data_IF_425359421111
#
_entry.id   IF_425359421111
#
_cell.length_a   1.000
_cell.length_b   1.000
_cell.length_c   1.000
_cell.angle_alpha   90.00
_cell.angle_beta   90.00
_cell.angle_gamma   90.00
#
_symmetry.space_group_name_H-M   'P 1'
#
loop_
_entity.id
_entity.type
_entity.pdbx_description
1 polymer ?
#
# COMPACT_ATOMS: atom_id res chain seq x y z
N UNK A 1 15.73 30.79 7.30
CA UNK A 1 15.65 29.32 8.13
C UNK A 1 15.01 28.18 7.13
N UNK A 2 14.88 28.27 5.93
CA UNK A 2 14.28 26.93 4.75
C UNK A 2 15.24 26.33 4.78
N UNK A 3 15.91 25.89 5.33
CA UNK A 3 16.87 24.69 4.40
C UNK A 3 16.00 23.57 5.07
N UNK A 4 16.83 22.78 4.36
CA UNK A 4 16.13 21.21 4.27
C UNK A 4 17.02 20.52 5.79
N UNK A 5 16.03 20.14 6.59
CA UNK A 5 16.63 18.89 7.67
C UNK A 5 17.12 17.90 7.25
N UNK A 6 17.78 17.03 8.07
CA UNK A 6 18.35 16.04 7.71
C UNK A 6 17.13 15.04 6.86
N UNK A 7 15.90 15.14 7.78
CA UNK A 7 14.51 14.06 7.34
C UNK A 7 13.75 14.85 6.16
N UNK A 8 14.51 16.00 5.63
CA UNK A 8 13.45 16.72 5.08
C UNK A 8 14.62 16.42 3.70
N UNK A 9 15.92 16.21 3.68
CA UNK A 9 16.67 15.66 2.65
C UNK A 9 16.55 14.02 2.46
N UNK A 10 16.03 13.31 3.28
CA UNK A 10 15.85 11.93 3.01
C UNK A 10 14.18 11.86 1.86
N UNK A 11 12.88 12.80 2.44
CA UNK A 11 11.91 12.84 1.86
C UNK A 11 11.87 13.49 0.58
N UNK A 12 12.88 14.76 -0.09
CA UNK A 12 13.06 15.03 -0.85
C UNK A 12 13.34 13.74 -2.39
N UNK A 13 14.29 12.84 -1.30
CA UNK A 13 14.33 11.94 -2.30
C UNK A 13 13.33 10.22 -2.91
N UNK A 14 12.02 10.71 -2.32
CA UNK A 14 11.02 10.05 -2.25
C UNK A 14 10.08 10.59 -3.25
N UNK A 15 9.63 9.87 -4.54
CA UNK A 15 8.77 10.41 -5.30
C UNK A 15 7.63 10.22 -4.88
N UNK A 16 7.15 10.52 -3.61
CA UNK A 16 5.60 10.59 -2.87
C UNK A 16 5.43 11.69 -2.11
N UNK A 17 4.47 12.18 -1.77
CA UNK A 17 3.81 13.24 -1.02
C UNK A 17 4.70 13.02 0.44
N UNK A 18 5.53 14.64 1.20
CA UNK A 18 6.24 14.08 2.24
C UNK A 18 5.67 13.47 3.41
N UNK A 19 4.73 14.13 3.68
CA UNK A 19 3.89 12.87 4.59
C UNK A 19 3.67 11.94 4.94
N UNK A 20 3.15 10.94 3.36
CA UNK A 20 3.61 9.45 3.07
C UNK A 20 5.11 8.74 3.14
N UNK A 21 6.31 9.61 2.89
CA UNK A 21 7.50 9.34 3.20
C UNK A 21 7.71 9.15 4.64
N UNK A 22 6.95 10.61 5.65
CA UNK A 22 7.39 10.67 6.69
C UNK A 22 6.93 9.34 7.43
N UNK A 23 5.39 8.81 6.91
CA UNK A 23 5.02 7.54 7.40
C UNK A 23 6.12 6.27 7.34
N UNK A 24 6.58 6.08 5.82
CA UNK A 24 6.95 4.94 5.99
C UNK A 24 8.17 5.15 6.45
N UNK A 25 9.00 5.79 6.97
CA UNK A 25 10.30 6.24 7.61
C UNK A 25 10.03 5.88 9.25
N UNK A 26 8.86 6.07 9.92
CA UNK A 26 8.14 6.09 10.78
C UNK A 26 7.87 4.71 11.15
N UNK A 27 7.24 3.63 9.59
CA UNK A 27 7.42 2.58 9.65
C UNK A 27 8.26 1.64 10.30
N UNK A 28 9.84 1.97 9.20
CA UNK A 28 10.60 1.47 9.66
C UNK A 28 11.32 1.63 11.19
N UNK A 29 11.26 2.58 11.79
CA UNK A 29 11.52 2.87 13.05
C UNK A 29 11.00 1.91 14.17
N UNK A 30 9.36 1.53 13.33
CA UNK A 30 8.58 0.69 14.49
C UNK A 30 8.00 -0.43 14.19
N UNK A 31 9.44 -0.74 13.17
CA UNK A 31 9.45 -2.65 12.99
C UNK A 31 8.42 -3.11 11.97
N UNK A 32 7.58 -1.67 11.08
CA UNK A 32 6.28 -2.21 10.52
C UNK A 32 6.37 -1.65 8.64
N UNK A 33 7.64 -1.36 8.95
CA UNK A 33 8.06 -0.51 7.61
C UNK A 33 7.31 -1.51 6.19
N UNK A 34 6.73 -2.69 5.80
CA UNK A 34 6.24 -3.07 5.29
C UNK A 34 4.79 -2.86 4.87
N UNK A 35 4.76 -3.08 6.14
CA UNK A 35 3.02 -2.34 5.85
C UNK A 35 3.04 -1.40 6.02
N UNK A 36 3.49 -0.26 6.36
CA UNK A 36 3.49 0.64 6.09
C UNK A 36 4.23 1.49 4.54
N UNK A 37 4.62 0.80 4.38
CA UNK A 37 4.71 0.99 2.53
C UNK A 37 3.69 0.83 1.64
N UNK A 38 3.22 -0.55 1.51
CA UNK A 38 1.75 -0.67 1.27
C UNK A 38 1.02 -0.21 1.98
N UNK A 39 0.34 0.70 2.65
CA UNK A 39 -0.14 2.06 2.76
C UNK A 39 -0.15 2.87 1.89
N UNK A 40 1.14 3.74 2.16
CA UNK A 40 1.66 4.88 1.78
C UNK A 40 1.69 4.47 0.13
N UNK A 41 2.09 3.28 -0.80
CA UNK A 41 1.73 3.18 -1.98
C UNK A 41 0.51 3.48 -2.46
N UNK A 42 -0.44 2.33 -1.64
CA UNK A 42 -2.13 2.45 -2.11
C UNK A 42 -2.75 3.88 -1.72
N UNK A 43 -2.06 4.42 -1.03
CA UNK A 43 -2.64 6.47 -1.04
C UNK A 43 -2.67 7.07 -2.17
N UNK A 44 -1.44 6.35 -2.63
CA UNK A 44 -0.99 7.23 -4.22
C UNK A 44 -2.14 6.79 -5.68
N UNK A 45 -2.52 5.64 -5.72
CA UNK A 45 -3.69 5.98 -6.48
C UNK A 45 -5.43 5.63 -6.03
N UNK A 46 -6.09 5.76 -6.88
CA UNK A 46 -7.57 5.30 -6.71
C UNK A 46 -7.74 3.80 -6.13
N UNK A 47 -8.53 3.46 -5.02
CA UNK A 47 -9.08 2.86 -4.38
C UNK A 47 -9.14 1.50 -5.18
N UNK A 48 -8.33 0.38 -5.06
CA UNK A 48 -8.53 -0.64 -5.63
C UNK A 48 -10.49 -1.26 -5.90
N UNK A 49 -11.20 -1.11 -4.91
CA UNK A 49 -12.64 -1.35 -4.58
C UNK A 49 -13.83 -1.46 -5.76
N UNK A 50 -14.08 -2.08 -6.46
CA UNK A 50 -14.77 -1.66 -7.77
C UNK A 50 -16.37 -1.28 -7.38
N UNK A 51 -16.73 -0.18 -7.16
CA UNK A 51 -18.53 -0.10 -6.54
C UNK A 51 -19.28 -0.51 -7.51
N UNK A 52 -19.77 -1.30 -6.87
CA UNK A 52 -21.75 -1.79 -7.74
C UNK A 52 -22.56 -2.19 -6.69
N UNK A 53 -22.95 -0.61 -6.14
CA UNK A 53 -24.02 -0.70 -4.53
C UNK A 53 -23.45 -0.66 -3.32
N UNK A 54 -24.70 -2.11 -2.79
CA UNK A 54 -24.71 -2.25 -1.46
C UNK A 54 -24.08 -3.45 -0.89
N UNK A 55 -23.26 -4.15 -1.95
CA UNK A 55 -22.05 -5.03 -1.46
C UNK A 55 -20.94 -4.55 -1.91
N UNK A 56 -20.34 -3.52 -2.19
CA UNK A 56 -18.81 -3.34 -1.10
C UNK A 56 -18.53 -3.16 0.09
N UNK A 57 -19.77 -2.02 0.76
CA UNK A 57 -19.76 -2.17 2.08
C UNK A 57 -19.49 -3.26 3.02
N UNK A 58 -19.90 -4.53 2.12
CA UNK A 58 -19.97 -5.93 3.05
C UNK A 58 -18.31 -6.20 2.50
N UNK A 59 -17.91 -6.67 1.69
CA UNK A 59 -16.29 -6.36 1.26
C UNK A 59 -15.19 -5.59 1.72
N UNK A 60 -15.44 -4.52 2.01
CA UNK A 60 -14.70 -3.58 2.76
C UNK A 60 -14.63 -3.30 4.01
N UNK A 61 -16.07 -4.09 5.08
CA UNK A 61 -15.99 -4.03 6.34
C UNK A 61 -15.34 -5.31 6.33
N UNK A 62 -15.87 -6.73 5.60
CA UNK A 62 -14.75 -7.70 5.62
C UNK A 62 -13.35 -7.58 5.92
N UNK A 63 -12.47 -6.74 5.17
CA UNK A 63 -11.17 -6.78 4.84
C UNK A 63 -11.05 -5.61 6.18
N UNK A 64 -11.74 -4.37 6.53
CA UNK A 64 -11.38 -4.03 8.07
C UNK A 64 -11.62 -4.77 9.12
N UNK A 65 -12.23 -5.87 9.27
CA UNK A 65 -12.60 -6.23 10.25
C UNK A 65 -12.91 -5.53 11.57
N UNK A 66 -12.26 -5.68 12.67
CA UNK A 66 -12.92 -4.73 14.39
C UNK A 66 -11.60 -4.14 14.50
N UNK A 67 -11.41 -3.87 13.25
CA UNK A 67 -10.13 -2.64 13.74
C UNK A 67 -10.54 -1.08 13.19
N UNK A 68 -11.62 -1.07 12.43
CA UNK A 68 -12.23 0.43 11.76
C UNK A 68 -11.56 1.20 11.12
N UNK A 69 -10.81 0.67 10.25
CA UNK A 69 -9.80 1.63 9.38
C UNK A 69 -9.53 0.95 8.20
N UNK A 70 -9.69 2.36 7.42
CA UNK A 70 -9.77 2.01 5.69
C UNK A 70 -8.53 1.67 5.36
N UNK A 71 -7.11 2.03 6.36
CA UNK A 71 -6.09 1.57 5.74
C UNK A 71 -5.67 0.29 6.03
N UNK A 72 -5.96 -0.10 6.92
CA UNK A 72 -6.32 -1.72 7.86
C UNK A 72 -6.81 -2.67 6.33
N UNK A 73 -8.06 -1.66 6.45
CA UNK A 73 -8.79 -2.39 5.02
C UNK A 73 -7.64 -2.89 3.20
N UNK A 74 -7.24 -1.80 3.14
CA UNK A 74 -6.06 -1.39 2.20
C UNK A 74 -4.77 -2.62 1.99
N UNK A 75 -4.56 -2.82 3.29
CA UNK A 75 -3.67 -3.43 2.99
C UNK A 75 -3.67 -4.97 3.21
N UNK A 76 -5.18 -5.15 4.23
CA UNK A 76 -5.48 -6.43 4.22
C UNK A 76 -6.16 -7.43 3.03
N UNK A 77 -6.57 -6.05 1.74
CA UNK A 77 -7.01 -6.45 0.70
C UNK A 77 -5.52 -6.99 -0.56
N UNK A 78 -4.57 -6.02 -0.42
CA UNK A 78 -3.55 -5.95 -0.97
C UNK A 78 -2.61 -7.66 -0.46
N UNK A 79 -2.52 -7.58 0.75
CA UNK A 79 -2.09 -8.71 1.61
C UNK A 79 -2.57 -10.21 0.82
N UNK A 80 -4.11 -10.28 0.93
CA UNK A 80 -4.69 -11.53 0.19
C UNK A 80 -4.58 -11.17 -1.42
N UNK A 81 -4.48 -10.19 -1.83
CA UNK A 81 -3.84 -10.48 -3.22
C UNK A 81 -3.26 -10.99 -3.46
N UNK A 82 -1.83 -10.42 -3.47
CA UNK A 82 -0.28 -10.74 -3.53
C UNK A 82 -0.47 -12.35 -3.05
N UNK A 83 -1.22 -12.64 -1.76
CA UNK A 83 -1.25 -14.22 -1.62
C UNK A 83 -1.12 -14.95 -3.06
N UNK A 84 -2.75 -14.70 -3.42
CA UNK A 84 -3.99 -14.84 -4.43
C UNK A 84 -2.76 -15.18 -5.49
N UNK A 85 -2.00 -13.89 -6.03
CA UNK A 85 -1.12 -13.55 -7.22
C UNK A 85 0.05 -14.41 -7.07
N UNK A 86 0.42 -15.28 -6.17
CA UNK A 86 1.17 -16.24 -6.18
C UNK A 86 0.78 -17.64 -6.62
N UNK A 87 -0.29 -18.00 -6.67
CA UNK A 87 -0.97 -18.70 -7.56
C UNK A 87 -0.99 -18.86 -9.08
N UNK A 88 -0.60 -18.02 -9.56
CA UNK A 88 -0.23 -17.59 -11.35
C UNK A 88 -1.74 -16.56 -11.42
N UNK A 89 -1.86 -16.44 -13.05
CA UNK A 89 -2.28 -15.15 -13.64
C UNK A 89 -4.00 -15.53 -13.08
N UNK A 90 -4.37 -16.77 -13.29
CA UNK A 90 -6.01 -17.28 -13.16
C UNK A 90 -6.30 -17.31 -11.62
N UNK A 91 -5.60 -17.55 -11.20
CA UNK A 91 -5.52 -17.19 -9.38
C UNK A 91 -5.85 -16.15 -9.31
N UNK A 92 -5.28 -15.66 -9.84
CA UNK A 92 -5.04 -12.87 -9.25
C UNK A 92 -6.37 -12.58 -10.19
N UNK A 93 -7.10 -13.29 -11.15
CA UNK A 93 -7.84 -13.27 -12.02
C UNK A 93 -9.53 -13.32 -11.21
N UNK A 94 -9.47 -14.64 -10.70
CA UNK A 94 -9.97 -15.39 -9.63
C UNK A 94 -10.71 -14.42 -8.83
N UNK A 95 -9.25 -14.38 -7.70
CA UNK A 95 -9.50 -13.44 -6.58
C UNK A 95 -10.14 -11.84 -6.95
N UNK A 96 -9.77 -11.38 -7.94
CA UNK A 96 -10.27 -9.77 -8.39
C UNK A 96 -11.46 -9.53 -8.43
N UNK A 97 -12.33 -11.13 -9.34
CA UNK A 97 -13.29 -10.88 -10.25
C UNK A 97 -13.96 -10.98 -8.98
N UNK A 98 -13.73 -12.18 -7.67
CA UNK A 98 -14.63 -12.73 -6.76
C UNK A 98 -14.73 -11.43 -5.76
N UNK A 99 -13.66 -10.57 -5.42
CA UNK A 99 -13.75 -9.67 -4.23
C UNK A 99 -14.07 -8.42 -5.06
N UNK A 100 -14.83 -8.06 -6.60
CA UNK A 100 -14.60 -6.74 -7.09
C UNK A 100 -13.75 -5.64 -6.76
N UNK A 101 -12.02 -6.00 -6.88
CA UNK A 101 -11.33 -5.63 -7.24
C UNK A 101 -10.44 -5.52 -8.16
N UNK A 102 -9.83 -4.16 -8.30
CA UNK A 102 -9.13 -3.63 -9.84
C UNK A 102 -7.54 -4.39 -9.71
N UNK A 103 -7.74 -5.48 -10.68
CA UNK A 103 -6.40 -5.77 -10.57
C UNK A 103 -5.25 -4.92 -11.06
N UNK A 104 -5.49 -3.69 -11.86
CA UNK A 104 -4.51 -2.98 -12.61
C UNK A 104 -4.31 -2.08 -11.45
N UNK A 105 -4.76 -1.28 -10.42
CA UNK A 105 -4.69 -0.52 -9.55
C UNK A 105 -3.83 -1.19 -8.39
N UNK A 106 -3.84 -2.69 -8.25
CA UNK A 106 -3.33 -3.64 -7.27
C UNK A 106 -1.72 -3.52 -8.36
N UNK A 107 -1.71 -4.29 -9.31
CA UNK A 107 -0.18 -4.09 -9.73
C UNK A 107 0.25 -2.76 -9.71
N UNK A 108 -0.01 -2.06 -9.88
CA UNK A 108 0.56 -0.40 -9.74
C UNK A 108 0.78 0.14 -8.76
N UNK A 109 -0.17 -0.41 -7.73
CA UNK A 109 0.75 -0.38 -6.00
C UNK A 109 1.56 -1.70 -5.54
N UNK A 110 1.83 -2.67 -6.29
CA UNK A 110 2.89 -3.37 -6.10
C UNK A 110 3.97 -3.29 -6.93
N UNK A 111 4.20 -2.73 -7.99
CA UNK A 111 5.14 -1.72 -8.68
C UNK A 111 5.68 -0.68 -7.59
N UNK A 112 4.90 0.20 -7.27
CA UNK A 112 4.99 1.49 -6.14
C UNK A 112 6.00 1.49 -5.18
N UNK A 113 5.75 0.04 -4.55
CA UNK A 113 5.83 -0.23 -3.24
C UNK A 113 6.86 -0.59 -3.36
N UNK A 114 7.77 -1.62 -4.28
CA UNK A 114 8.76 -1.73 -4.53
C UNK A 114 10.03 -1.44 -4.46
N UNK A 115 9.74 0.16 -5.68
CA UNK A 115 10.34 1.09 -5.90
C UNK A 115 10.91 1.95 -4.68
N UNK A 116 9.52 2.38 -3.61
CA UNK A 116 9.58 2.89 -2.45
C UNK A 116 10.43 2.30 -1.69
N UNK A 117 10.47 0.58 -1.37
CA UNK A 117 11.38 0.00 -0.70
C UNK A 117 12.87 0.01 -1.14
N UNK A 118 12.78 -0.05 -2.48
CA UNK A 118 14.27 -0.02 -2.67
C UNK A 118 15.08 1.44 -2.80
N UNK A 119 14.26 2.99 -2.62
CA UNK A 119 14.90 3.99 -2.45
C UNK A 119 15.25 4.08 -1.13
N UNK A 120 14.03 3.95 -0.04
CA UNK A 120 14.44 3.51 1.69
C UNK A 120 15.58 2.74 1.50
N UNK A 121 15.74 2.02 1.21
CA UNK A 121 17.30 0.77 1.68
C UNK A 121 18.42 1.22 1.00
N UNK A 122 18.54 1.84 -0.44
CA UNK A 122 19.23 2.71 -0.71
C UNK A 122 19.69 4.29 0.44
N UNK A 123 18.84 4.48 1.35
CA UNK A 123 18.80 5.62 1.86
C UNK A 123 19.33 5.70 3.35
N UNK A 124 19.40 4.50 3.34
CA UNK A 124 20.05 3.28 4.87
C UNK A 124 19.10 3.16 5.64
N UNK A 125 17.40 2.80 5.77
CA UNK A 125 16.91 1.98 6.10
C UNK A 125 16.90 0.80 5.33
N UNK A 126 16.54 -0.45 6.85
CA UNK A 126 16.39 -1.78 6.93
C UNK A 126 15.08 -2.28 5.74
N UNK A 127 15.45 -3.50 5.07
CA UNK A 127 14.19 -3.86 4.19
C UNK A 127 12.89 -3.89 4.89
#
# INVERSE_FOLDING_TARGET
>A
NDELTPLGRILAKLPIEPRLGKMMIMGCIFYVGDAVCTISAATCFPEPFISEGKRLGYVHRNFAGNRFSDHVALLSVFQAWDDARMGGEEAEKRFCEHKRLSMSTLRMTWEAKVQLKEILTKSGFPE
#
